data_IF_254526073765
#
_entry.id   IF_254526073765
#
_cell.length_a   1.000
_cell.length_b   1.000
_cell.length_c   1.000
_cell.angle_alpha   90.00
_cell.angle_beta   90.00
_cell.angle_gamma   90.00
#
_symmetry.space_group_name_H-M   'P 1'
#
loop_
_entity.id
_entity.type
_entity.pdbx_description
1 polymer ?
#
# COMPACT_ATOMS: atom_id res chain seq x y z
N UNK A 1 -2.46 18.58 -6.94
CA UNK A 1 -1.72 17.33 -5.77
C UNK A 1 -0.46 17.50 -5.00
N UNK A 2 -0.17 19.09 -4.27
CA UNK A 2 0.63 19.06 -3.40
C UNK A 2 -0.27 17.94 -1.90
N UNK A 3 -1.38 16.66 -2.28
CA UNK A 3 -2.34 17.43 -1.93
C UNK A 3 -2.96 16.34 -1.70
N UNK A 4 -2.01 14.36 -0.87
CA UNK A 4 -2.64 13.69 -0.47
C UNK A 4 -1.49 12.94 0.70
N UNK A 5 0.05 13.12 -0.32
CA UNK A 5 1.23 12.22 0.69
C UNK A 5 1.67 13.02 1.90
N UNK A 6 1.69 14.66 1.80
CA UNK A 6 1.65 15.13 3.17
C UNK A 6 0.93 14.51 4.25
N UNK A 7 -0.15 14.11 4.17
CA UNK A 7 -1.21 13.90 5.07
C UNK A 7 -0.80 12.00 5.43
N UNK A 8 -0.56 11.48 4.50
CA UNK A 8 0.01 9.96 4.58
C UNK A 8 1.05 9.90 5.87
N UNK A 9 1.97 11.12 6.22
CA UNK A 9 3.06 10.95 7.05
C UNK A 9 3.37 11.43 8.53
N UNK A 10 1.69 12.16 8.39
CA UNK A 10 1.20 12.80 9.68
C UNK A 10 0.18 11.84 10.75
N UNK A 11 -0.18 10.65 9.50
CA UNK A 11 -1.21 10.05 10.51
C UNK A 11 -0.02 8.33 10.77
N UNK A 12 1.01 8.26 10.58
CA UNK A 12 1.92 7.10 10.98
C UNK A 12 2.75 8.00 12.30
N UNK A 13 2.70 8.67 13.01
CA UNK A 13 2.91 9.09 14.10
C UNK A 13 2.45 9.00 15.45
N UNK A 14 2.73 7.83 16.13
CA UNK A 14 1.46 8.22 17.40
C UNK A 14 2.31 9.47 18.04
N UNK A 15 0.94 9.22 19.31
CA UNK A 15 1.02 10.68 19.97
C UNK A 15 2.30 11.39 20.65
N UNK A 16 2.77 10.15 21.02
CA UNK A 16 3.98 10.59 21.79
C UNK A 16 5.36 11.30 20.91
N UNK A 17 5.12 11.57 19.46
CA UNK A 17 6.18 12.31 19.06
C UNK A 17 5.47 13.77 18.62
N UNK A 18 4.60 14.13 18.96
CA UNK A 18 3.84 15.29 18.45
C UNK A 18 3.99 16.38 19.15
N UNK A 19 4.28 15.67 20.45
CA UNK A 19 4.66 16.85 21.85
C UNK A 19 5.96 17.85 21.22
N UNK A 20 7.15 17.37 20.56
CA UNK A 20 8.39 18.05 20.46
C UNK A 20 8.69 18.71 19.00
N UNK A 21 7.45 18.62 18.21
CA UNK A 21 7.90 18.88 17.00
C UNK A 21 7.10 20.30 16.62
N UNK A 22 6.04 20.62 17.37
CA UNK A 22 5.10 22.05 16.79
C UNK A 22 5.69 22.91 17.47
N UNK A 23 7.10 23.70 17.25
CA UNK A 23 8.02 24.87 17.48
C UNK A 23 8.34 25.47 16.38
N UNK A 24 7.03 25.78 15.40
CA UNK A 24 7.31 26.41 14.33
C UNK A 24 5.82 26.19 13.13
N UNK A 25 5.21 27.07 13.39
CA UNK A 25 3.87 27.11 12.71
C UNK A 25 4.23 27.84 11.25
N UNK A 26 4.65 26.85 10.21
CA UNK A 26 5.25 27.20 8.51
C UNK A 26 4.00 27.98 8.80
N UNK A 27 4.02 29.22 7.75
CA UNK A 27 3.23 30.70 7.34
C UNK A 27 3.53 29.45 5.47
N UNK A 28 2.26 29.34 5.09
CA UNK A 28 1.98 28.59 3.86
C UNK A 28 1.61 29.33 2.87
N UNK A 29 2.11 29.91 1.56
CA UNK A 29 2.01 31.01 0.60
C UNK A 29 0.57 30.33 0.13
N UNK A 30 -0.17 31.69 0.35
CA UNK A 30 -1.25 32.18 -0.88
C UNK A 30 -3.00 31.52 -0.97
N UNK A 31 -2.60 29.72 -0.64
CA UNK A 31 -3.79 29.22 -1.26
C UNK A 31 -4.45 28.75 0.09
N UNK A 32 -4.00 28.49 1.26
CA UNK A 32 -4.58 28.26 2.47
C UNK A 32 -4.27 28.53 3.53
N UNK A 33 -5.11 29.07 4.28
CA UNK A 33 -5.13 29.83 5.98
C UNK A 33 -4.32 28.37 6.91
N UNK A 34 -4.56 27.34 6.64
CA UNK A 34 -4.15 26.47 7.68
C UNK A 34 -3.66 24.93 7.26
N UNK A 35 -2.95 24.16 7.95
CA UNK A 35 -3.00 23.10 7.55
C UNK A 35 -3.98 22.09 7.92
N UNK A 36 -4.99 22.14 8.34
CA UNK A 36 -6.31 21.69 9.05
C UNK A 36 -7.13 21.93 7.57
N UNK A 37 -7.17 23.20 6.99
CA UNK A 37 -8.44 23.61 5.17
C UNK A 37 -7.28 22.71 4.19
N UNK A 38 -5.97 22.57 4.16
CA UNK A 38 -5.25 21.87 3.29
C UNK A 38 -5.66 20.11 3.13
N UNK A 39 -5.85 19.21 4.56
CA UNK A 39 -6.08 18.27 5.21
C UNK A 39 -7.77 18.02 4.51
N UNK A 40 -8.51 18.87 5.02
CA UNK A 40 -9.71 18.61 4.41
C UNK A 40 -10.25 18.50 3.00
N UNK A 41 -9.43 19.29 2.50
CA UNK A 41 -9.71 19.35 0.99
C UNK A 41 -9.08 18.47 0.26
N UNK A 42 -7.90 17.83 0.62
CA UNK A 42 -7.11 16.68 0.01
C UNK A 42 -8.14 15.55 0.62
N UNK A 43 -8.93 15.61 1.44
CA UNK A 43 -9.49 14.32 1.92
C UNK A 43 -10.96 14.44 0.85
N UNK A 44 -11.49 15.74 0.78
CA UNK A 44 -12.85 15.70 -0.02
C UNK A 44 -12.43 15.80 -1.28
N UNK A 45 -11.26 15.92 -2.19
CA UNK A 45 -10.66 15.58 -3.39
C UNK A 45 -10.44 14.30 -3.79
N UNK A 46 -10.24 13.07 -3.02
CA UNK A 46 -9.72 11.94 -2.72
C UNK A 46 -11.03 11.67 -2.99
N UNK A 47 -12.31 11.37 -1.74
CA UNK A 47 -13.39 11.32 -1.79
C UNK A 47 -14.18 10.99 -3.40
N UNK A 48 -13.93 12.55 -3.91
CA UNK A 48 -15.02 13.20 -4.56
C UNK A 48 -14.44 12.46 -6.21
N UNK A 49 -13.34 12.19 -6.09
CA UNK A 49 -12.53 11.78 -7.63
C UNK A 49 -11.88 10.17 -7.44
N UNK A 50 -11.64 9.75 -6.44
CA UNK A 50 -10.78 8.70 -6.46
C UNK A 50 -11.03 7.55 -5.78
N UNK A 51 -11.94 7.82 -4.82
CA UNK A 51 -12.87 7.01 -4.57
C UNK A 51 -13.43 5.99 -5.10
N UNK A 52 -13.18 4.79 -5.41
CA UNK A 52 -14.90 3.92 -6.92
C UNK A 52 -15.94 3.86 -5.90
N UNK A 53 -16.65 3.62 -6.52
CA UNK A 53 -18.08 3.31 -6.29
C UNK A 53 -17.97 1.87 -5.28
N UNK A 54 -17.20 1.21 -5.00
CA UNK A 54 -16.60 -0.03 -4.53
C UNK A 54 -15.81 0.34 -3.30
N UNK A 55 -15.60 1.39 -3.05
CA UNK A 55 -14.44 1.74 -2.09
C UNK A 55 -13.21 1.52 -2.04
N UNK A 56 -12.65 1.62 -3.27
CA UNK A 56 -11.07 1.58 -3.45
C UNK A 56 -10.97 2.51 -4.42
N UNK A 57 -9.31 3.12 -4.02
CA UNK A 57 -9.13 4.44 -4.00
C UNK A 57 -7.70 4.03 -5.19
N UNK A 58 -8.34 4.33 -6.77
CA UNK A 58 -7.72 4.61 -7.55
C UNK A 58 -6.79 5.55 -7.71
N UNK A 59 -5.62 4.78 -8.32
CA UNK A 59 -4.38 5.48 -8.76
C UNK A 59 -4.96 6.29 -9.37
N UNK A 60 -5.17 6.68 -10.74
CA UNK A 60 -5.54 7.32 -11.84
C UNK A 60 -6.88 7.97 -11.72
N UNK A 61 -7.19 9.01 -12.75
CA UNK A 61 -8.44 8.80 -13.15
C UNK A 61 -8.82 8.48 -14.58
N UNK A 62 -7.62 7.78 -15.16
CA UNK A 62 -8.09 6.98 -16.56
C UNK A 62 -9.39 6.51 -16.72
N UNK A 63 -9.53 5.49 -17.86
CA UNK A 63 -10.47 4.69 -18.54
C UNK A 63 -10.49 3.62 -17.68
N UNK A 64 -11.91 3.60 -16.46
CA UNK A 64 -11.54 1.85 -15.94
C UNK A 64 -11.53 1.02 -16.89
N UNK A 65 -10.91 -0.35 -16.90
CA UNK A 65 -10.55 -1.37 -17.58
C UNK A 65 -12.05 -2.11 -17.60
N UNK A 66 -12.29 -2.74 -19.06
CA UNK A 66 -13.57 -3.50 -19.62
C UNK A 66 -13.30 -4.94 -19.14
N UNK A 67 -13.83 -5.76 -19.47
CA UNK A 67 -13.68 -7.21 -19.27
C UNK A 67 -12.87 -7.57 -19.81
N UNK A 68 -13.29 -7.13 -21.64
CA UNK A 68 -12.32 -7.40 -22.38
C UNK A 68 -10.61 -6.91 -22.52
N UNK A 69 -10.89 -5.94 -21.33
CA UNK A 69 -9.25 -5.63 -21.32
C UNK A 69 -8.49 -6.20 -20.61
N UNK A 70 -9.21 -6.90 -19.21
CA UNK A 70 -8.25 -7.74 -18.19
C UNK A 70 -8.68 -9.32 -18.74
N UNK A 71 -9.26 -9.39 -19.75
CA UNK A 71 -9.33 -11.09 -20.30
C UNK A 71 -8.26 -10.57 -21.48
N UNK A 72 -7.83 -9.61 -21.88
CA UNK A 72 -6.47 -9.64 -22.69
C UNK A 72 -5.33 -9.62 -21.93
N UNK A 73 -5.31 -8.54 -21.03
CA UNK A 73 -4.49 -8.20 -19.92
C UNK A 73 -4.12 -6.79 -20.89
N UNK A 74 -5.03 -5.81 -21.10
CA UNK A 74 -4.51 -4.79 -21.72
C UNK A 74 -4.80 -3.65 -20.23
N UNK A 75 -3.26 -2.87 -20.09
CA UNK A 75 -2.23 -2.14 -20.81
C UNK A 75 -1.09 -3.48 -20.71
N UNK A 76 -1.10 -4.49 -19.76
CA UNK A 76 -0.48 -5.59 -19.28
C UNK A 76 -1.25 -6.50 -18.46
N UNK A 77 -0.87 -7.48 -18.70
CA UNK A 77 -1.12 -8.90 -17.61
C UNK A 77 -1.44 -8.18 -16.41
N UNK A 78 -0.21 -7.59 -15.65
CA UNK A 78 -0.07 -6.98 -14.00
C UNK A 78 -1.17 -6.32 -13.73
N UNK A 79 -1.64 -5.25 -14.92
CA UNK A 79 -2.41 -4.19 -14.22
C UNK A 79 -2.11 -2.78 -14.61
N UNK A 80 -0.43 -3.10 -14.39
CA UNK A 80 0.01 -1.91 -13.93
C UNK A 80 -0.45 -0.66 -15.53
N UNK A 81 -0.06 0.40 -14.79
CA UNK A 81 -0.64 1.96 -15.96
C UNK A 81 -2.50 1.84 -15.69
N UNK A 82 -2.80 0.81 -15.03
CA UNK A 82 -4.35 0.80 -15.60
C UNK A 82 -4.79 2.11 -13.92
N UNK A 83 -5.95 2.32 -14.35
CA UNK A 83 -6.37 3.30 -13.02
C UNK A 83 -6.60 2.33 -11.67
N UNK A 84 -6.80 1.33 -11.97
CA UNK A 84 -6.60 0.07 -10.64
C UNK A 84 -5.45 -0.67 -10.85
N UNK A 85 -4.36 -0.09 -11.05
CA UNK A 85 -3.34 -0.90 -10.23
C UNK A 85 -2.96 -1.00 -8.77
N UNK A 86 -3.26 0.06 -8.49
CA UNK A 86 -2.99 -0.09 -6.73
C UNK A 86 -3.96 0.16 -5.70
N UNK A 87 -5.14 -0.49 -6.08
CA UNK A 87 -6.39 -0.35 -5.26
C UNK A 87 -6.02 -0.29 -3.77
N UNK A 88 -5.74 -1.85 -3.34
CA UNK A 88 -5.54 -2.11 -1.98
C UNK A 88 -4.45 -1.58 -1.31
N UNK A 89 -3.37 -1.24 -2.61
CA UNK A 89 -2.14 -0.69 -1.87
C UNK A 89 -2.46 0.77 -0.90
N UNK A 90 -3.22 1.72 -2.01
CA UNK A 90 -3.38 2.97 -1.59
C UNK A 90 -4.94 2.73 -0.29
N UNK A 91 -5.39 2.37 -0.41
CA UNK A 91 -7.15 1.86 0.34
C UNK A 91 -6.86 1.54 1.32
N UNK A 92 -5.69 -0.03 1.78
CA UNK A 92 -5.23 -0.36 3.17
C UNK A 92 -4.14 0.29 3.63
N UNK A 93 -3.46 1.54 3.04
CA UNK A 93 -2.67 2.34 3.48
C UNK A 93 -3.36 4.11 3.82
N UNK A 94 -4.63 4.07 3.34
CA UNK A 94 -5.11 4.96 3.73
C UNK A 94 -6.23 4.52 4.70
N UNK A 95 -7.06 3.36 4.71
CA UNK A 95 -7.34 3.39 6.20
C UNK A 95 -7.37 3.76 7.68
N UNK A 96 -6.38 3.54 8.03
CA UNK A 96 -5.69 3.37 9.49
C UNK A 96 -6.04 5.39 9.75
N UNK A 97 -6.26 5.50 8.70
CA UNK A 97 -5.87 7.21 8.90
C UNK A 97 -7.59 7.89 8.81
N UNK A 98 -8.50 6.97 8.22
CA UNK A 98 -9.79 7.54 7.98
C UNK A 98 -10.31 6.33 9.53
N UNK A 99 -9.24 5.79 10.04
CA UNK A 99 -10.22 5.32 11.26
C UNK A 99 -10.29 6.44 12.50
N UNK A 100 -8.92 7.03 11.90
CA UNK A 100 -8.62 7.88 13.14
C UNK A 100 -9.22 9.28 13.02
N UNK A 101 -9.76 9.44 11.98
CA UNK A 101 -10.57 10.84 11.35
C UNK A 101 -11.98 10.16 12.06
N UNK A 102 -12.72 8.80 12.03
CA UNK A 102 -13.94 8.50 12.60
C UNK A 102 -13.60 8.31 13.99
N UNK A 103 -12.91 8.25 14.62
CA UNK A 103 -12.36 8.41 15.95
C UNK A 103 -12.46 9.48 16.57
N UNK A 104 -11.93 10.22 16.05
CA UNK A 104 -12.01 11.84 16.48
C UNK A 104 -12.91 12.80 16.14
N UNK A 105 -13.77 12.72 15.42
CA UNK A 105 -15.04 13.45 14.65
C UNK A 105 -15.95 12.45 15.38
N UNK A 106 -15.96 11.68 15.71
CA UNK A 106 -16.83 10.59 15.96
C UNK A 106 -18.49 10.27 15.25
N UNK A 107 -18.16 11.21 14.41
CA UNK A 107 -19.31 11.47 13.01
C UNK A 107 -20.19 9.90 12.35
N UNK A 108 -21.01 9.61 11.88
CA UNK A 108 -21.22 8.93 11.24
C UNK A 108 -20.99 8.42 9.98
N UNK A 109 -20.68 9.54 9.15
CA UNK A 109 -20.60 9.81 7.84
C UNK A 109 -18.91 9.32 8.09
N UNK A 110 -17.70 9.67 8.53
CA UNK A 110 -16.73 9.18 8.63
C UNK A 110 -16.32 7.84 9.13
N UNK A 111 -17.69 7.37 9.93
CA UNK A 111 -17.03 5.69 10.63
C UNK A 111 -18.08 4.88 9.05
N UNK A 112 -19.31 5.50 8.15
CA UNK A 112 -19.26 4.94 7.14
C UNK A 112 -18.00 5.01 5.87
N UNK A 113 -17.55 6.07 5.90
CA UNK A 113 -16.72 5.69 5.34
C UNK A 113 -15.26 4.98 5.31
N UNK A 114 -14.65 4.67 6.25
CA UNK A 114 -13.59 3.89 7.43
C UNK A 114 -14.58 2.48 6.79
N UNK A 115 -15.67 2.40 6.82
CA UNK A 115 -16.47 0.85 6.58
C UNK A 115 -16.68 0.67 5.10
N UNK A 116 -17.05 1.52 4.19
CA UNK A 116 -17.02 1.51 2.73
C UNK A 116 -15.58 1.13 2.51
N UNK A 117 -14.27 1.32 3.06
CA UNK A 117 -12.99 1.12 2.19
C UNK A 117 -12.41 -0.29 2.82
N UNK A 118 -13.23 -0.57 3.98
CA UNK A 118 -12.80 -1.72 4.31
C UNK A 118 -13.66 -2.82 3.39
N UNK A 119 -15.20 -2.54 3.32
CA UNK A 119 -15.74 -3.38 2.24
C UNK A 119 -14.87 -3.59 0.76
N UNK A 120 -14.51 -2.52 0.59
CA UNK A 120 -13.47 -2.44 -0.85
C UNK A 120 -12.54 -3.20 -0.64
N UNK A 121 -11.69 -3.26 0.29
CA UNK A 121 -10.86 -4.28 0.92
C UNK A 121 -11.37 -5.71 0.36
N UNK A 122 -12.38 -5.97 0.78
CA UNK A 122 -12.70 -7.31 1.00
C UNK A 122 -13.45 -7.92 -0.05
N UNK A 123 -14.01 -7.13 -0.91
CA UNK A 123 -14.32 -7.15 -2.55
C UNK A 123 -13.30 -7.40 -3.27
N UNK A 124 -11.97 -6.41 -3.14
CA UNK A 124 -11.01 -7.25 -3.81
C UNK A 124 -10.11 -8.60 -3.39
N UNK A 125 -9.98 -9.31 -2.31
CA UNK A 125 -9.70 -10.27 -1.73
C UNK A 125 -11.25 -11.41 -2.12
N UNK A 126 -12.15 -11.04 -3.02
CA UNK A 126 -13.80 -11.55 -2.84
C UNK A 126 -14.16 -12.26 -4.58
N UNK A 127 -13.47 -11.16 -5.85
CA UNK A 127 -13.71 -11.30 -6.88
C UNK A 127 -13.29 -12.31 -7.76
N UNK A 128 -11.95 -13.31 -7.11
CA UNK A 128 -11.23 -14.16 -7.92
C UNK A 128 -11.80 -15.43 -7.07
N UNK A 129 -11.86 -16.76 -8.17
CA UNK A 129 -11.58 -18.04 -7.66
C UNK A 129 -10.84 -18.86 -7.17
N UNK A 130 -9.72 -17.95 -7.30
CA UNK A 130 -8.03 -18.61 -6.68
C UNK A 130 -7.73 -17.82 -5.29
N UNK A 131 -8.19 -18.93 -3.81
CA UNK A 131 -7.75 -18.80 -2.92
C UNK A 131 -7.08 -17.89 -2.72
N UNK A 132 -6.65 -17.31 -1.72
CA UNK A 132 -5.50 -16.02 -1.43
C UNK A 132 -5.23 -15.16 -2.55
N UNK A 133 -5.73 -15.18 -3.52
CA UNK A 133 -5.44 -13.69 -4.53
C UNK A 133 -5.89 -12.36 -3.84
N UNK A 134 -5.46 -11.38 -3.96
CA UNK A 134 -6.07 -10.21 -4.16
C UNK A 134 -6.54 -9.27 -5.40
N UNK A 135 -7.34 -8.94 -5.81
CA UNK A 135 -7.44 -8.54 -6.92
C UNK A 135 -6.49 -6.52 -7.10
N UNK A 136 -6.41 -5.87 -7.64
CA UNK A 136 -5.44 -4.44 -7.60
C UNK A 136 -6.82 -3.67 -7.96
N UNK A 137 -8.21 -4.00 -8.49
CA UNK A 137 -9.00 -3.63 -8.29
C UNK A 137 -10.24 -4.18 -9.04
N UNK A 138 -11.24 -3.52 -9.33
CA UNK A 138 -12.19 -4.29 -10.38
C UNK A 138 -12.70 -3.44 -11.72
N UNK A 139 -12.48 -3.48 -12.62
CA UNK A 139 -13.29 -3.39 -14.02
C UNK A 139 -14.63 -2.38 -13.39
N UNK A 140 -15.26 -1.98 -15.13
CA UNK A 140 -16.20 -1.34 -15.46
C UNK A 140 -17.84 -2.04 -14.93
N UNK A 141 -17.36 -3.78 -14.85
CA UNK A 141 -18.47 -4.91 -14.31
C UNK A 141 -18.59 -5.20 -12.90
N UNK A 142 -17.58 -4.76 -12.53
CA UNK A 142 -17.15 -4.93 -10.88
C UNK A 142 -16.82 -5.74 -10.43
N UNK A 143 -16.07 -7.01 -11.49
CA UNK A 143 -15.95 -8.29 -11.16
C UNK A 143 -13.81 -8.36 -11.99
N UNK A 144 -14.36 -7.91 -13.15
CA UNK A 144 -13.08 -8.01 -13.58
C UNK A 144 -11.96 -7.65 -13.47
N UNK A 145 -11.11 -8.58 -13.66
CA UNK A 145 -9.44 -8.06 -12.96
C UNK A 145 -8.47 -8.54 -13.69
N UNK A 146 -6.89 -7.39 -13.36
CA UNK A 146 -5.93 -8.76 -13.40
C UNK A 146 -5.51 -9.58 -12.63
N UNK A 147 -5.33 -10.55 -13.53
CA UNK A 147 -4.93 -12.17 -12.75
C UNK A 147 -3.39 -12.12 -12.71
N UNK A 148 -2.51 -11.01 -12.27
CA UNK A 148 -1.23 -11.31 -11.42
C UNK A 148 -1.29 -10.59 -10.12
N UNK A 149 -1.13 -11.27 -9.01
CA UNK A 149 -1.21 -10.85 -7.61
C UNK A 149 -0.13 -10.50 -7.49
N UNK A 150 0.22 -9.73 -6.41
CA UNK A 150 1.45 -8.79 -5.74
C UNK A 150 0.89 -8.74 -4.54
N UNK A 151 2.60 -8.88 -3.60
CA UNK A 151 2.85 -8.39 -2.47
C UNK A 151 2.48 -6.83 -1.77
N UNK A 152 2.86 -6.23 -3.33
CA UNK A 152 2.44 -4.64 -2.79
C UNK A 152 1.14 -4.12 -2.83
N UNK A 153 0.10 -5.61 -3.07
CA UNK A 153 -1.22 -5.09 -2.81
C UNK A 153 -2.20 -6.05 -1.85
N UNK A 154 -1.27 -7.06 -1.26
CA UNK A 154 -1.50 -8.41 -0.38
C UNK A 154 -0.89 -7.41 1.26
N UNK A 155 0.10 -6.95 1.43
CA UNK A 155 0.51 -6.33 2.49
C UNK A 155 -0.56 -5.10 2.67
N UNK A 156 -0.56 -4.08 2.47
CA UNK A 156 -1.79 -3.46 2.49
C UNK A 156 -3.21 -3.53 2.79
N UNK A 157 -3.58 -4.29 2.17
CA UNK A 157 -4.79 -5.28 2.41
C UNK A 157 -5.00 -5.64 3.65
N UNK A 158 -3.98 -6.54 4.44
CA UNK A 158 -3.69 -6.82 5.69
C UNK A 158 -3.98 -5.81 6.71
N UNK A 159 -2.98 -4.71 6.02
CA UNK A 159 -2.65 -3.30 7.42
C UNK A 159 -3.81 -2.60 7.41
N UNK A 160 -4.80 -2.58 6.48
CA UNK A 160 -6.07 -1.39 6.02
C UNK A 160 -7.20 -2.56 7.20
N UNK A 161 -7.19 -3.48 6.80
CA UNK A 161 -7.99 -4.65 7.72
C UNK A 161 -7.76 -4.39 9.24
N UNK A 162 -6.58 -5.41 9.26
CA UNK A 162 -6.14 -4.82 10.95
C UNK A 162 -6.53 -3.07 11.95
N UNK A 163 -6.44 -2.39 10.94
CA UNK A 163 -5.99 -1.10 11.75
C UNK A 163 -7.75 -0.98 11.28
N UNK A 164 -8.55 -1.37 10.48
CA UNK A 164 -10.35 -1.01 10.63
C UNK A 164 -11.07 -1.81 11.51
N UNK A 165 -10.24 -3.40 11.86
CA UNK A 165 -11.00 -4.69 12.60
C UNK A 165 -10.73 -3.86 13.84
N UNK A 166 -9.11 -3.56 14.37
CA UNK A 166 -9.15 -2.64 16.00
C UNK A 166 -9.74 -1.12 16.28
N UNK A 167 -10.22 -0.97 15.50
CA UNK A 167 -10.28 0.38 15.26
C UNK A 167 -11.97 1.30 16.54
N UNK A 168 -12.58 -0.11 16.78
CA UNK A 168 -13.35 -0.21 17.29
C UNK A 168 -15.16 0.33 16.39
N UNK A 169 -14.62 0.82 15.38
CA UNK A 169 -15.99 1.09 14.40
C UNK A 169 -16.66 -0.10 14.00
N UNK A 170 -16.14 -1.31 13.27
CA UNK A 170 -16.69 -2.56 13.10
C UNK A 170 -17.56 -2.95 14.43
N UNK A 171 -19.10 -3.75 13.60
CA UNK A 171 -19.67 -4.57 14.18
C UNK A 171 -19.55 -5.94 14.21
N UNK A 172 -19.64 -7.00 15.00
CA UNK A 172 -18.83 -8.65 15.38
C UNK A 172 -19.57 -8.85 13.88
N UNK A 173 -20.66 -8.81 13.55
CA UNK A 173 -20.77 -9.08 12.18
C UNK A 173 -19.50 -8.98 10.95
N UNK A 174 -18.93 -7.55 11.11
CA UNK A 174 -17.76 -7.14 10.17
C UNK A 174 -17.13 -7.55 10.82
N UNK A 175 -16.51 -7.88 11.75
CA UNK A 175 -15.32 -8.83 12.58
C UNK A 175 -15.17 -9.98 11.84
N UNK A 176 -15.89 -10.70 12.24
CA UNK A 176 -16.59 -12.00 12.05
C UNK A 176 -15.77 -12.43 10.38
N UNK A 177 -16.76 -11.52 9.58
CA UNK A 177 -16.22 -10.98 8.38
C UNK A 177 -14.64 -11.01 7.78
N UNK A 178 -14.27 -10.19 8.25
CA UNK A 178 -12.84 -10.02 8.34
C UNK A 178 -11.62 -10.94 8.70
N UNK A 179 -12.29 -11.10 10.31
CA UNK A 179 -11.20 -12.39 10.61
C UNK A 179 -11.22 -13.85 9.53
N UNK A 180 -12.11 -13.91 9.55
CA UNK A 180 -12.72 -15.31 8.15
C UNK A 180 -11.55 -14.56 7.26
N UNK A 181 -12.22 -13.79 6.33
CA UNK A 181 -11.54 -13.69 5.16
C UNK A 181 -9.75 -13.41 5.27
N UNK A 182 -9.42 -12.85 6.43
CA UNK A 182 -8.01 -12.85 6.81
C UNK A 182 -7.60 -14.41 6.80
N UNK A 183 -7.97 -15.04 7.76
CA UNK A 183 -7.60 -16.12 8.21
C UNK A 183 -7.61 -17.14 6.51
N UNK A 184 -8.54 -17.31 5.87
CA UNK A 184 -8.37 -17.96 4.56
C UNK A 184 -7.36 -17.39 3.77
N UNK A 185 -7.04 -15.63 3.41
CA UNK A 185 -5.87 -15.55 2.99
C UNK A 185 -4.57 -15.76 3.59
N UNK A 186 -4.36 -15.75 5.02
CA UNK A 186 -2.91 -15.93 5.12
C UNK A 186 -2.81 -17.52 5.82
N UNK A 187 -3.90 -18.47 5.60
CA UNK A 187 -3.90 -20.08 5.32
C UNK A 187 -3.03 -20.43 4.07
N UNK A 188 -3.67 -19.30 3.11
CA UNK A 188 -3.03 -19.61 1.39
C UNK A 188 -1.87 -19.91 1.45
N UNK A 189 -1.43 -18.14 1.98
CA UNK A 189 -0.19 -17.75 1.74
C UNK A 189 0.94 -18.79 2.36
N UNK A 190 0.26 -19.01 3.58
CA UNK A 190 1.33 -19.94 4.90
C UNK A 190 1.31 -21.15 4.25
N UNK A 191 0.44 -21.97 3.30
CA UNK A 191 0.74 -22.55 2.26
C UNK A 191 1.69 -23.02 1.33
N UNK A 192 1.61 -21.41 0.70
CA UNK A 192 2.64 -21.40 -0.66
C UNK A 192 3.57 -20.64 -0.26
N UNK A 193 4.35 -20.37 1.47
CA UNK A 193 5.66 -20.18 1.79
C UNK A 193 5.66 -18.58 1.34
N UNK A 194 4.73 -17.67 1.82
CA UNK A 194 3.93 -16.89 1.59
C UNK A 194 4.29 -16.16 -0.10
N UNK A 195 3.88 -16.73 -0.53
CA UNK A 195 3.95 -16.64 -2.07
C UNK A 195 3.14 -15.98 -2.90
N UNK A 196 2.24 -15.18 -3.16
CA UNK A 196 1.19 -14.47 -3.62
C UNK A 196 0.69 -15.06 -4.80
N UNK A 197 -0.39 -15.57 -4.82
CA UNK A 197 -1.02 -16.36 -5.76
C UNK A 197 -1.60 -15.56 -7.28
N UNK A 198 -1.75 -16.21 -8.28
CA UNK A 198 -2.06 -15.40 -9.49
C UNK A 198 -3.07 -16.09 -10.40
N UNK A 199 -3.56 -15.69 -11.27
CA UNK A 199 -5.49 -16.13 -11.50
C UNK A 199 -5.06 -16.44 -12.91
N UNK A 200 -6.25 -16.90 -13.67
CA UNK A 200 -6.55 -17.10 -15.19
C UNK A 200 -5.07 -18.00 -16.28
N UNK A 201 -4.84 -17.09 -16.60
CA UNK A 201 -3.80 -18.01 -17.80
C UNK A 201 -2.52 -18.34 -16.60
N UNK A 202 -2.31 -17.33 -15.95
CA UNK A 202 -1.16 -17.83 -14.91
C UNK A 202 -1.48 -18.51 -13.37
N UNK A 203 -3.10 -19.39 -13.62
CA UNK A 203 -2.94 -19.77 -12.36
C UNK A 203 -1.87 -20.88 -11.76
N UNK A 204 -1.53 -21.12 -10.49
CA UNK A 204 -0.94 -22.12 -10.13
C UNK A 204 0.83 -21.11 -10.40
N UNK A 205 1.04 -19.69 -10.86
CA UNK A 205 2.03 -19.57 -10.90
C UNK A 205 2.19 -18.08 -9.45
N UNK A 206 2.80 -17.67 -9.23
CA UNK A 206 2.95 -16.76 -7.99
C UNK A 206 3.83 -15.17 -8.74
N UNK A 207 3.42 -14.07 -7.80
CA UNK A 207 3.76 -12.64 -8.24
C UNK A 207 4.20 -11.89 -6.75
N UNK A 208 5.19 -12.06 -6.63
CA UNK A 208 5.83 -11.01 -5.01
C UNK A 208 5.66 -12.13 -3.92
N UNK A 209 6.64 -11.65 -3.02
CA UNK A 209 6.92 -12.97 -1.49
C UNK A 209 7.33 -11.77 -0.82
N UNK A 210 6.97 -12.65 0.94
CA UNK A 210 7.25 -11.70 1.72
C UNK A 210 8.27 -12.26 2.55
N UNK A 211 9.18 -13.56 2.45
CA UNK A 211 10.00 -14.18 3.29
C UNK A 211 11.82 -13.90 2.77
N UNK A 212 11.83 -13.05 1.78
CA UNK A 212 12.98 -12.50 1.61
C UNK A 212 13.60 -11.42 2.37
N UNK A 213 14.86 -10.96 2.08
CA UNK A 213 16.01 -10.68 2.98
C UNK A 213 15.87 -8.69 2.83
N UNK A 214 14.98 -8.21 2.63
CA UNK A 214 15.02 -6.51 2.43
C UNK A 214 14.43 -6.32 3.61
N UNK A 215 14.08 -5.04 4.08
CA UNK A 215 13.58 -4.44 4.85
C UNK A 215 11.97 -4.44 4.38
N UNK A 216 11.75 -4.07 3.61
CA UNK A 216 10.33 -4.22 3.15
C UNK A 216 9.71 -5.78 3.41
N UNK A 217 10.62 -6.94 3.10
CA UNK A 217 9.97 -8.42 2.77
C UNK A 217 10.06 -8.44 4.76
N UNK A 218 11.13 -8.23 5.34
CA UNK A 218 10.98 -8.58 7.07
C UNK A 218 9.97 -7.68 7.92
N UNK A 219 9.32 -6.36 7.58
CA UNK A 219 8.75 -5.89 8.27
C UNK A 219 7.58 -6.01 8.45
N UNK A 220 7.06 -6.41 6.29
CA UNK A 220 5.82 -6.67 6.20
C UNK A 220 5.28 -8.02 6.95
N UNK A 221 6.40 -8.73 6.17
CA UNK A 221 5.62 -10.75 6.79
C UNK A 221 5.69 -10.63 8.59
N UNK A 222 6.88 -10.12 9.52
CA UNK A 222 6.37 -9.44 10.48
C UNK A 222 4.90 -9.64 11.38
N UNK A 223 4.99 -8.50 10.35
CA UNK A 223 3.46 -7.71 10.72
C UNK A 223 2.17 -8.33 10.26
N UNK A 224 2.06 -9.32 9.12
CA UNK A 224 1.43 -10.30 8.64
C UNK A 224 0.84 -11.32 9.81
N UNK A 225 2.17 -11.68 10.10
CA UNK A 225 1.83 -12.94 10.99
C UNK A 225 1.66 -12.51 12.83
N UNK A 226 2.08 -10.95 13.12
CA UNK A 226 1.42 -10.02 14.13
C UNK A 226 -0.10 -10.03 14.19
N UNK A 227 -0.50 -9.50 12.82
CA UNK A 227 -1.89 -8.95 12.85
C UNK A 227 -2.61 -10.05 12.84
N UNK A 228 -2.44 -11.07 12.44
CA UNK A 228 -2.75 -12.91 12.52
C UNK A 228 -3.35 -13.11 13.95
N UNK A 229 -2.44 -12.84 14.95
CA UNK A 229 -2.29 -12.98 16.39
C UNK A 229 -3.67 -11.97 16.59
N UNK A 230 -3.29 -11.22 16.44
CA UNK A 230 -4.49 -10.30 17.16
C UNK A 230 -6.28 -10.28 16.38
N UNK A 231 -6.18 -10.75 15.40
CA UNK A 231 -7.57 -10.53 14.47
C UNK A 231 -8.09 -11.94 15.45
N UNK A 232 -7.30 -13.34 14.96
CA UNK A 232 -7.52 -14.77 15.45
C UNK A 232 -7.87 -14.84 16.49
N UNK A 233 -6.47 -14.89 17.58
CA UNK A 233 -5.92 -15.13 19.25
C UNK A 233 -5.74 -16.81 18.55
N UNK A 234 -5.22 -17.00 17.99
CA UNK A 234 -4.49 -18.36 17.81
C UNK A 234 -2.80 -18.19 17.68
N UNK A 235 -2.54 -18.79 19.24
CA UNK A 235 -1.72 -18.76 19.65
C UNK A 235 -0.11 -19.17 18.46
N UNK A 236 -0.68 -20.11 17.14
CA UNK A 236 0.28 -20.75 16.88
C UNK A 236 0.62 -19.75 15.51
N UNK A 237 -0.19 -18.63 15.46
CA UNK A 237 0.52 -17.00 14.72
C UNK A 237 1.19 -16.45 15.43
N UNK A 238 1.11 -16.07 16.81
CA UNK A 238 2.23 -15.49 17.54
C UNK A 238 3.59 -16.33 17.80
N UNK A 239 3.47 -17.22 18.05
CA UNK A 239 4.67 -18.89 17.53
C UNK A 239 5.40 -18.55 16.67
N UNK A 240 4.65 -18.58 15.03
CA UNK A 240 5.17 -18.45 14.02
C UNK A 240 6.05 -16.61 13.67
N UNK A 241 5.00 -15.35 14.44
CA UNK A 241 5.71 -14.06 14.58
C UNK A 241 7.35 -14.52 15.22
N UNK A 242 7.20 -15.15 16.59
CA UNK A 242 8.52 -15.23 17.76
C UNK A 242 9.67 -16.23 16.52
N UNK A 243 8.99 -17.15 16.36
CA UNK A 243 9.97 -17.76 15.47
C UNK A 243 10.55 -16.85 13.96
N UNK A 244 9.88 -16.32 13.64
CA UNK A 244 10.20 -15.92 11.79
C UNK A 244 11.49 -14.25 12.55
N UNK A 245 11.16 -13.67 13.65
CA UNK A 245 11.58 -12.67 14.02
C UNK A 245 13.23 -12.80 14.42
N UNK A 246 13.30 -14.09 15.33
CA UNK A 246 14.92 -14.33 15.08
C UNK A 246 15.47 -15.72 14.30
N UNK A 247 14.59 -15.52 12.93
CA UNK A 247 15.18 -16.09 11.81
C UNK A 247 15.76 -15.55 10.77
N UNK A 248 16.64 -15.79 10.48
CA UNK A 248 17.92 -15.44 9.24
C UNK A 248 17.40 -15.70 7.97
N UNK A 249 16.57 -14.66 7.24
CA UNK A 249 16.24 -15.00 5.60
C UNK A 249 17.58 -15.66 4.85
N UNK A 250 17.05 -16.33 3.44
CA UNK A 250 17.82 -16.75 2.87
C UNK A 250 18.63 -15.44 2.18
N UNK A 251 19.80 -15.31 2.38
CA UNK A 251 20.78 -14.36 1.95
C UNK A 251 21.53 -13.04 2.35
N UNK A 252 21.27 -13.83 4.15
CA UNK A 252 21.04 -12.38 4.91
C UNK A 252 21.83 -13.17 6.42
N UNK A 253 23.00 -12.42 7.07
CA UNK A 253 23.45 -12.84 8.30
C UNK A 253 23.04 -12.08 9.10
N UNK A 254 21.76 -11.42 8.88
CA UNK A 254 20.92 -10.95 10.11
C UNK A 254 19.76 -11.42 10.12
N UNK A 255 19.15 -11.51 11.16
CA UNK A 255 17.49 -12.20 11.46
C UNK A 255 16.90 -11.01 11.29
N UNK A 256 15.34 -11.23 10.90
CA UNK A 256 14.38 -10.25 10.43
C UNK A 256 14.17 -9.02 11.11
N UNK A 257 14.40 -9.56 12.63
CA UNK A 257 14.21 -8.11 13.62
C UNK A 257 15.48 -7.24 13.75
N UNK A 258 16.93 -7.92 13.17
CA UNK A 258 17.65 -6.71 13.27
C UNK A 258 17.63 -6.14 11.57
N UNK A 259 17.13 -6.71 10.41
CA UNK A 259 16.81 -6.44 9.19
C UNK A 259 15.95 -4.84 9.31
N UNK A 260 14.65 -5.39 10.56
CA UNK A 260 14.05 -4.45 10.53
C UNK A 260 14.57 -2.76 11.31
N UNK A 261 15.32 -3.37 12.73
CA UNK A 261 16.57 -2.75 13.29
C UNK A 261 17.39 -1.30 12.14
N UNK A 262 17.95 -2.35 11.59
CA UNK A 262 18.87 -1.55 10.26
C UNK A 262 18.06 -0.57 9.12
N UNK A 263 16.45 -0.69 8.95
CA UNK A 263 15.82 0.35 8.39
C UNK A 263 16.43 -0.45 7.14
N UNK A 264 15.49 0.57 6.13
CA UNK A 264 15.61 -0.04 4.32
C UNK A 264 16.85 0.59 3.75
N UNK A 265 18.02 1.20 4.40
CA UNK A 265 19.17 1.94 3.74
C UNK A 265 20.14 0.75 2.72
N UNK A 266 20.01 -0.96 3.42
CA UNK A 266 20.55 -1.55 2.97
C UNK A 266 20.37 -2.27 1.35
N UNK A 267 18.45 -1.98 1.29
CA UNK A 267 17.68 -2.01 0.39
C UNK A 267 18.66 -1.32 -1.01
N UNK A 268 18.81 -0.30 -1.08
CA UNK A 268 19.04 0.46 -1.97
C UNK A 268 20.21 -0.39 -3.26
N UNK A 269 20.83 -1.18 -2.76
CA UNK A 269 21.43 -2.38 -3.44
C UNK A 269 20.90 -3.49 -4.76
N UNK A 270 19.55 -3.73 -4.11
CA UNK A 270 18.02 -4.12 -4.39
C UNK A 270 17.73 -3.50 -5.37
N UNK A 271 17.35 -1.81 -4.69
CA UNK A 271 16.41 -1.21 -5.44
C UNK A 271 16.99 -0.09 -5.66
N UNK A 272 17.05 0.20 -6.82
CA UNK A 272 17.92 1.38 -7.48
C UNK A 272 16.99 2.36 -7.49
N UNK A 273 17.42 3.74 -7.03
CA UNK A 273 17.12 4.98 -7.09
C UNK A 273 15.73 4.84 -5.97
N UNK A 274 15.64 4.28 -4.81
CA UNK A 274 14.81 4.32 -3.73
C UNK A 274 14.41 5.62 -3.32
N UNK A 275 15.64 6.53 -2.97
CA UNK A 275 15.66 7.86 -2.23
C UNK A 275 15.32 9.04 -3.47
N UNK A 276 14.94 8.57 -4.73
CA UNK A 276 14.76 9.88 -5.70
C UNK A 276 13.37 9.53 -5.97
N UNK A 277 12.75 8.29 -6.36
CA UNK A 277 11.10 7.67 -6.93
C UNK A 277 10.70 6.82 -6.52
N UNK A 278 11.31 6.28 -5.36
CA UNK A 278 10.52 4.74 -4.78
C UNK A 278 9.99 4.94 -3.41
N UNK A 279 10.55 5.98 -2.76
CA UNK A 279 10.24 5.59 -1.05
C UNK A 279 8.99 5.75 -0.91
N UNK A 280 8.08 5.87 -1.58
CA UNK A 280 6.45 5.41 -1.30
C UNK A 280 6.05 4.16 -1.49
N UNK A 281 6.67 2.98 -2.30
CA UNK A 281 6.85 1.86 -2.06
C UNK A 281 7.20 1.26 -0.76
N UNK A 282 7.68 2.17 0.15
CA UNK A 282 7.93 2.26 1.79
C UNK A 282 7.27 2.32 2.48
N UNK A 283 6.31 2.87 1.93
CA UNK A 283 5.43 3.89 3.09
C UNK A 283 4.30 2.54 3.86
N UNK A 284 3.99 1.15 3.37
CA UNK A 284 3.07 0.16 4.43
C UNK A 284 4.51 -0.26 4.70
N UNK A 285 5.46 -0.60 4.62
CA UNK A 285 6.58 -1.12 5.84
C UNK A 285 6.85 -0.18 6.70
N UNK A 286 6.62 1.02 6.95
CA UNK A 286 7.34 1.98 7.90
C UNK A 286 5.70 1.76 8.88
N UNK A 287 4.55 2.03 8.14
CA UNK A 287 3.67 1.58 9.07
C UNK A 287 3.31 -0.10 9.78
N UNK A 288 3.65 -0.64 9.10
CA UNK A 288 4.16 -2.12 9.35
C UNK A 288 5.01 -2.17 10.66
N UNK A 289 6.10 -1.57 10.48
CA UNK A 289 6.96 -1.25 12.07
C UNK A 289 6.56 -0.61 12.87
N UNK A 290 5.60 0.41 12.84
CA UNK A 290 5.21 1.13 13.45
C UNK A 290 4.11 0.84 14.52
N UNK A 291 3.06 -0.39 13.65
CA UNK A 291 2.37 -1.20 14.56
C UNK A 291 3.02 -2.01 15.24
N UNK A 292 3.76 -2.69 14.23
CA UNK A 292 4.90 -4.10 15.63
C UNK A 292 5.33 -3.33 17.07
N UNK A 293 6.05 -2.15 16.54
CA UNK A 293 6.43 -1.70 17.82
C UNK A 293 5.35 -1.03 18.97
N UNK A 294 4.70 -0.75 18.44
CA UNK A 294 3.22 -0.48 19.43
C UNK A 294 3.02 -1.88 20.22
N UNK A 295 2.56 -3.13 19.08
CA UNK A 295 2.29 -4.06 19.84
C UNK A 295 2.84 -4.99 20.51
N UNK A 296 4.26 -4.60 20.72
CA UNK A 296 5.23 -5.80 20.80
C UNK A 296 5.46 -5.51 22.85
N UNK A 297 5.46 -6.69 23.40
CA UNK A 297 6.01 -6.35 24.39
C UNK A 297 6.66 -7.16 24.81
N UNK A 298 8.16 -7.72 24.35
CA UNK A 298 9.74 -7.70 24.62
C UNK A 298 9.97 -6.70 24.08
N UNK A 299 10.90 -6.07 24.98
CA UNK A 299 11.39 -5.19 25.35
C UNK A 299 12.61 -4.83 23.85
N UNK A 300 13.45 -5.96 24.05
CA UNK A 300 14.25 -5.93 22.99
C UNK A 300 14.20 -5.74 21.46
N UNK A 301 12.89 -6.41 20.89
CA UNK A 301 12.39 -6.63 19.64
C UNK A 301 11.81 -5.31 19.56
N UNK A 302 10.91 -4.60 20.47
CA UNK A 302 10.23 -3.38 21.00
C UNK A 302 11.17 -1.97 20.49
N UNK A 303 12.71 -2.66 20.95
CA UNK A 303 13.94 -1.15 21.01
C UNK A 303 14.29 -1.21 19.49
N UNK A 304 14.34 -3.13 19.06
CA UNK A 304 14.41 -2.88 17.45
C UNK A 304 14.12 -2.07 16.77
N UNK A 305 12.44 -2.22 16.93
CA UNK A 305 11.74 -1.67 16.02
C UNK A 305 11.79 -0.69 15.72
N UNK A 306 11.51 0.16 16.93
CA UNK A 306 11.88 1.62 16.86
C UNK A 306 13.08 2.00 16.58
N UNK A 307 14.10 1.64 16.50
CA UNK A 307 15.81 2.29 15.99
C UNK A 307 15.63 1.77 14.62
N UNK A 308 14.83 1.45 14.10
CA UNK A 308 14.49 1.04 12.67
C UNK A 308 13.47 1.64 11.90
N UNK A 309 12.84 2.27 12.60
CA UNK A 309 11.77 3.60 12.44
C UNK A 309 12.39 5.03 12.48
N UNK A 310 13.57 5.41 13.95
CA UNK A 310 13.88 6.54 13.23
C UNK A 310 15.54 6.45 12.52
N UNK A 311 15.65 5.35 12.24
CA UNK A 311 16.80 5.25 10.84
C UNK A 311 16.10 5.24 9.58
N UNK A 312 14.74 5.16 9.26
CA UNK A 312 13.88 5.43 8.81
C UNK A 312 13.61 6.82 8.32
N UNK A 313 13.46 7.40 9.90
CA UNK A 313 12.98 8.77 9.53
C UNK A 313 14.06 9.91 9.26
N UNK A 314 15.52 9.53 9.91
CA UNK A 314 16.47 10.45 9.07
C UNK A 314 17.27 10.12 7.79
N UNK A 315 16.94 9.02 7.43
CA UNK A 315 16.87 8.64 5.80
C UNK A 315 16.11 9.31 4.99
N UNK A 316 15.27 9.58 5.46
CA UNK A 316 13.84 10.06 4.07
C UNK A 316 14.05 11.37 4.61
N UNK A 317 14.36 12.22 5.72
CA UNK A 317 14.25 13.55 6.02
C UNK A 317 15.58 13.98 5.04
N UNK A 318 16.45 13.34 4.22
CA UNK A 318 17.48 14.16 3.34
C UNK A 318 16.76 14.20 1.93
N UNK A 319 15.91 13.12 1.59
CA UNK A 319 14.99 13.35 0.39
C UNK A 319 13.59 14.24 0.45
N UNK A 320 13.10 14.60 1.29
CA UNK A 320 11.58 15.17 1.65
C UNK A 320 11.72 16.60 0.95
N UNK A 321 12.89 17.14 1.05
CA UNK A 321 13.22 18.17 0.60
C UNK A 321 12.85 18.41 -0.75
N UNK A 322 12.73 17.49 -1.55
CA UNK A 322 12.31 17.30 -3.23
C UNK A 322 10.79 18.24 -3.12
N UNK A 323 10.27 18.17 -2.33
CA UNK A 323 9.12 18.90 -2.63
C UNK A 323 9.26 20.38 -2.59
N UNK A 324 9.62 20.93 -2.34
CA UNK A 324 10.20 22.10 -2.70
C UNK A 324 10.04 22.91 -3.92
N UNK A 325 10.56 21.61 -4.55
CA UNK A 325 11.20 22.12 -6.31
C UNK A 325 9.58 21.35 -7.23
N UNK A 326 8.39 21.34 -6.24
CA UNK A 326 7.35 21.16 -7.22
C UNK A 326 6.45 22.52 -7.34
N UNK A 327 6.69 22.68 -8.23
CA UNK A 327 5.95 23.64 -9.15
C UNK A 327 4.69 23.66 -9.51
N UNK A 328 3.21 24.49 -8.24
CA UNK A 328 1.68 24.12 -8.74
C UNK A 328 1.53 24.63 -10.14
N UNK A 329 2.15 25.59 -10.67
CA UNK A 329 1.94 25.92 -12.40
C UNK A 329 2.47 25.34 -13.28
N UNK A 330 2.93 24.25 -12.91
CA UNK A 330 3.67 22.95 -13.97
C UNK A 330 2.07 22.36 -14.74
N UNK A 331 1.96 22.59 -16.02
CA UNK A 331 1.27 22.46 -16.57
C UNK A 331 1.49 20.85 -17.54
N UNK A 332 2.57 19.97 -17.18
CA UNK A 332 2.97 18.98 -17.35
C UNK A 332 1.63 18.12 -17.55
N UNK A 333 0.97 17.00 -18.28
CA UNK A 333 -0.22 16.44 -18.84
C UNK A 333 0.13 14.96 -18.35
N UNK A 334 -0.81 14.53 -17.40
CA UNK A 334 -0.87 12.48 -17.32
C UNK A 334 -1.56 11.98 -18.84
N UNK A 335 -0.77 11.85 -19.69
CA UNK A 335 -1.23 11.26 -20.96
C UNK A 335 -1.55 9.79 -20.43
N UNK A 336 -1.23 9.32 -19.43
CA UNK A 336 -1.89 7.63 -19.17
C UNK A 336 -3.24 7.30 -18.81
N UNK A 337 -3.94 9.14 -18.61
CA UNK A 337 -5.22 8.31 -18.47
C UNK A 337 -5.82 7.87 -19.48
N UNK A 338 -5.50 7.70 -21.04
CA UNK A 338 -5.76 7.00 -21.17
C UNK A 338 -4.48 6.05 -22.12
N UNK A 339 -4.81 5.15 -20.88
CA UNK A 339 -3.46 3.81 -21.22
C UNK A 339 -3.73 3.07 -22.27
N UNK A 340 -5.21 3.23 -22.98
CA UNK A 340 -5.18 1.90 -24.44
C UNK A 340 -4.18 3.12 -25.40
N UNK A 341 -4.23 4.31 -25.49
CA UNK A 341 -3.42 4.94 -26.72
C UNK A 341 -1.86 5.27 -26.51
N UNK A 342 -1.50 4.71 -25.18
CA UNK A 342 -0.47 4.80 -24.47
C UNK A 342 0.80 3.67 -24.81
N UNK A 343 -0.33 2.21 -24.76
CA UNK A 343 0.53 0.98 -25.01
C UNK A 343 -0.03 0.82 -26.87
N UNK A 344 0.25 1.30 -27.25
CA UNK A 344 0.53 1.25 -29.16
C UNK A 344 0.92 -0.33 -29.27
N UNK A 345 2.03 -0.51 -28.98
CA UNK A 345 2.63 -1.82 -29.25
C UNK A 345 2.57 -3.21 -28.39
N UNK A 346 0.75 -3.01 -27.98
CA UNK A 346 0.33 -4.24 -27.40
C UNK A 346 0.20 -5.55 -27.91
N UNK A 347 0.37 -6.45 -27.27
CA UNK A 347 0.58 -7.72 -27.86
C UNK A 347 0.35 -9.09 -26.93
N UNK A 348 -0.14 -9.75 -26.84
CA UNK A 348 -1.05 -10.95 -25.97
C UNK A 348 0.44 -11.10 -24.97
N UNK A 349 0.34 -11.58 -24.20
CA UNK A 349 1.39 -12.19 -22.89
C UNK A 349 1.24 -13.58 -23.02
N UNK A 350 1.91 -14.16 -22.71
CA UNK A 350 1.96 -15.59 -22.21
C UNK A 350 2.57 -15.67 -21.05
N UNK A 351 3.78 -15.28 -20.35
CA UNK A 351 4.52 -14.90 -19.60
C UNK A 351 4.49 -13.92 -18.83
N UNK A 352 4.53 -13.76 -17.54
CA UNK A 352 4.77 -12.86 -16.51
C UNK A 352 6.38 -11.71 -17.18
N UNK A 353 7.43 -12.76 -17.90
CA UNK A 353 8.27 -11.95 -18.31
C UNK A 353 7.64 -11.33 -19.37
N UNK A 354 7.19 -11.51 -20.15
CA UNK A 354 6.21 -10.76 -21.13
C UNK A 354 5.69 -9.77 -21.11
N UNK A 355 4.64 -9.38 -20.13
CA UNK A 355 3.54 -8.90 -19.24
C UNK A 355 4.84 -7.48 -18.47
N UNK A 356 5.67 -7.85 -18.03
CA UNK A 356 6.48 -6.95 -17.29
C UNK A 356 7.39 -6.58 -18.76
N UNK A 357 7.69 -7.20 -19.97
CA UNK A 357 8.88 -6.33 -21.15
C UNK A 357 7.81 -5.44 -21.62
N UNK A 358 6.30 -5.71 -21.60
CA UNK A 358 5.36 -4.84 -22.31
C UNK A 358 4.64 -3.76 -21.21
N UNK A 359 4.77 -3.72 -20.00
CA UNK A 359 4.57 -2.68 -19.15
C UNK A 359 5.93 -1.44 -19.18
N UNK A 360 7.06 -1.88 -19.99
CA UNK A 360 7.85 -0.83 -19.94
C UNK A 360 7.97 -0.41 -21.74
N UNK A 361 7.13 -1.08 -22.28
CA UNK A 361 7.08 -0.86 -23.48
C UNK A 361 5.90 1.21 -23.86
N UNK A 362 5.28 1.42 -22.83
CA UNK A 362 4.75 2.62 -23.00
C UNK A 362 5.84 3.90 -24.13
N UNK A 363 4.52 4.68 -25.22
CA UNK A 363 5.26 5.57 -26.15
C UNK A 363 5.19 6.61 -24.92
N UNK A 364 6.26 7.46 -24.38
CA UNK A 364 6.80 7.96 -23.55
C UNK A 364 6.19 8.88 -23.94
N UNK A 365 6.15 9.99 -25.35
CA UNK A 365 5.25 10.88 -25.40
C UNK A 365 4.11 10.88 -25.09
N UNK A 366 3.25 10.08 -25.67
CA UNK A 366 2.14 9.68 -25.11
C UNK A 366 1.84 9.46 -23.75
N UNK A 367 2.61 9.01 -23.14
CA UNK A 367 2.38 8.71 -21.37
C UNK A 367 2.43 10.45 -20.79
N UNK A 368 3.26 11.19 -21.16
CA UNK A 368 3.60 12.37 -20.66
C UNK A 368 4.57 12.08 -19.49
N UNK A 369 4.66 13.57 -18.58
CA UNK A 369 5.63 13.82 -18.11
C UNK A 369 5.56 13.84 -16.22
N UNK A 370 3.89 14.10 -16.46
CA UNK A 370 2.97 14.38 -15.67
C UNK A 370 3.84 13.28 -14.11
N UNK A 371 3.44 12.20 -14.09
CA UNK A 371 3.52 10.97 -13.46
C UNK A 371 5.26 10.78 -12.27
N UNK A 372 6.19 10.88 -13.49
CA UNK A 372 7.26 10.87 -13.48
C UNK A 372 7.92 12.24 -12.72
N UNK A 373 7.58 13.77 -12.67
CA UNK A 373 7.58 14.59 -12.02
C UNK A 373 7.06 14.81 -10.74
N UNK A 374 5.90 14.01 -10.41
CA UNK A 374 4.61 13.84 -9.25
C UNK A 374 5.90 12.53 -8.45
N UNK A 375 6.20 11.51 -9.26
CA UNK A 375 7.09 10.98 -8.81
C UNK A 375 8.19 11.52 -7.62
N UNK A 376 8.94 12.21 -8.24
CA UNK A 376 10.09 12.86 -7.68
C UNK A 376 9.69 13.73 -6.77
N UNK A 377 8.77 15.22 -6.95
CA UNK A 377 8.89 16.00 -5.93
C UNK A 377 7.59 15.67 -5.31
N UNK A 378 6.94 14.71 -5.18
CA UNK A 378 5.54 14.72 -4.38
C UNK A 378 5.30 12.88 -3.47
N UNK A 379 6.05 12.02 -4.40
CA UNK A 379 5.83 10.52 -3.44
C UNK A 379 6.98 10.08 -2.69
N UNK A 380 8.40 10.79 -2.86
CA UNK A 380 9.49 10.59 -2.94
C UNK A 380 9.60 10.77 -1.30
#
# INVERSE_FOLDING_TARGET
MKRLVDLLFAFALGPALVSQAVAGAAEFPGFWKSTPEAVEQAHAVLWSQRVDRHGVILDNLGEIPTPEDCKLGRPNAIGWWSPIEDGPMFTGLYLPAACERARRSGNETDKANARRLAQGLLKCASVSDVPGFIARGMGTDGKCHYPLGSDDQTHPWFYGLHAYFTSGIPSDAERKQIAGKMKQVAGVLQGTSWRCPCEGAFKGQFRGAFQGHLFRDAARYLFMLRAMYDVTHDKAWLERYRKAAVERPKGSEKTRAEICAAGYGPDREAIKHIDEYQLWIYVGSQGALAKLAAMETDEILRSQYRAGLAINARSALATIEAHKQFDNSDTKVFGEANWRAVFTSWRPQATQVEAEALSKLADKTKRGERKHYECKYMRN
#
